data_IF_525303111192
#
_entry.id   IF_525303111192
#
_cell.length_a   1.000
_cell.length_b   1.000
_cell.length_c   1.000
_cell.angle_alpha   90.00
_cell.angle_beta   90.00
_cell.angle_gamma   90.00
#
_symmetry.space_group_name_H-M   'P 1'
#
loop_
_entity.id
_entity.type
_entity.pdbx_description
1 polymer ?
#
# COMPACT_ATOMS: atom_id res chain seq x y z
N UNK A 1 -16.88 31.62 -17.49
CA UNK A 1 -16.13 30.44 -17.71
C UNK A 1 -16.84 29.22 -17.23
N UNK A 2 -17.66 28.60 -17.82
CA UNK A 2 -18.26 27.42 -17.44
C UNK A 2 -17.50 25.94 -17.36
N UNK A 3 -17.43 25.16 -16.38
CA UNK A 3 -16.63 24.12 -16.94
C UNK A 3 -17.43 23.10 -17.05
N UNK A 4 -17.27 22.29 -18.26
CA UNK A 4 -18.38 21.34 -18.72
C UNK A 4 -17.69 19.67 -18.22
N UNK A 5 -18.93 19.41 -17.90
CA UNK A 5 -18.88 18.11 -16.80
C UNK A 5 -17.92 17.41 -17.41
N UNK A 6 -17.22 16.56 -16.85
CA UNK A 6 -16.39 15.52 -17.37
C UNK A 6 -17.26 14.47 -17.22
N UNK A 7 -17.69 13.75 -18.83
CA UNK A 7 -18.07 12.04 -19.17
C UNK A 7 -17.12 11.54 -18.93
N UNK A 8 -17.07 10.26 -18.10
CA UNK A 8 -16.33 9.30 -18.61
C UNK A 8 -16.75 8.27 -19.95
N UNK A 9 -16.82 7.86 -20.10
CA UNK A 9 -16.63 7.28 -21.74
C UNK A 9 -16.90 5.87 -20.76
N UNK A 10 -17.89 5.00 -20.85
CA UNK A 10 -17.94 3.85 -20.16
C UNK A 10 -17.43 3.06 -21.42
N UNK A 11 -16.29 2.85 -21.06
CA UNK A 11 -15.97 1.18 -21.82
C UNK A 11 -16.04 -0.05 -20.73
N UNK A 12 -17.23 -0.47 -21.83
CA UNK A 12 -17.01 -1.88 -21.39
C UNK A 12 -16.51 -2.87 -21.88
N UNK A 13 -15.13 -3.32 -20.97
CA UNK A 13 -14.32 -3.87 -21.10
C UNK A 13 -14.30 -4.65 -19.94
N UNK A 14 -14.58 -6.24 -19.86
CA UNK A 14 -14.56 -6.91 -18.69
C UNK A 14 -13.21 -7.54 -18.59
N UNK A 15 -12.35 -6.62 -18.51
CA UNK A 15 -10.93 -6.71 -17.31
C UNK A 15 -11.16 -6.34 -15.92
N UNK A 16 -10.73 -7.32 -15.49
CA UNK A 16 -10.16 -7.14 -13.69
C UNK A 16 -9.17 -5.82 -13.92
N UNK A 17 -9.51 -4.46 -14.35
CA UNK A 17 -8.21 -3.67 -14.57
C UNK A 17 -7.88 -2.97 -13.41
N UNK A 18 -6.94 -3.03 -12.94
CA UNK A 18 -5.82 -2.70 -12.19
C UNK A 18 -6.34 -1.02 -12.49
N UNK A 19 -7.37 -0.55 -11.24
CA UNK A 19 -7.19 0.73 -11.39
C UNK A 19 -5.98 1.84 -10.68
N UNK A 20 -4.83 2.31 -11.69
CA UNK A 20 -3.70 3.06 -11.65
C UNK A 20 -4.57 4.57 -11.20
N UNK A 21 -3.84 5.64 -9.79
CA UNK A 21 -4.29 6.51 -10.14
C UNK A 21 -2.44 7.31 -9.77
N UNK A 22 -2.57 8.39 -10.45
CA UNK A 22 -1.54 9.58 -9.83
C UNK A 22 -2.01 10.77 -9.28
N UNK A 23 -0.86 11.06 -8.87
CA UNK A 23 -1.19 12.64 -7.84
C UNK A 23 0.25 13.20 -7.82
N UNK A 24 -0.18 14.27 -7.58
CA UNK A 24 1.07 15.44 -7.48
C UNK A 24 1.67 16.06 -6.17
N UNK A 25 0.26 15.79 -4.76
CA UNK A 25 0.86 16.30 -4.09
C UNK A 25 1.32 14.81 -3.01
N UNK A 26 2.27 15.16 -1.78
CA UNK A 26 2.47 14.04 -1.39
C UNK A 26 1.35 13.00 -0.22
N UNK A 27 1.24 11.73 0.52
CA UNK A 27 0.16 11.19 1.16
C UNK A 27 -0.28 12.06 2.37
N UNK A 28 -1.58 12.15 2.55
CA UNK A 28 -1.98 13.08 3.65
C UNK A 28 -2.39 12.40 5.03
N UNK A 29 -1.67 11.38 4.87
CA UNK A 29 -1.32 10.67 6.27
C UNK A 29 -0.42 10.51 6.63
N UNK A 30 0.50 9.35 5.60
CA UNK A 30 1.78 9.07 6.12
C UNK A 30 2.56 8.76 5.08
N UNK A 31 3.56 8.90 5.19
CA UNK A 31 5.12 9.09 4.38
C UNK A 31 6.02 7.58 4.98
N UNK A 32 5.97 6.82 3.87
CA UNK A 32 6.95 5.77 4.28
C UNK A 32 8.29 5.74 3.49
N UNK A 33 8.88 6.35 4.31
CA UNK A 33 10.49 6.74 3.59
C UNK A 33 11.82 5.62 3.76
N UNK A 34 12.29 4.83 2.51
CA UNK A 34 13.16 3.76 2.83
C UNK A 34 14.24 3.96 2.30
N UNK A 35 15.75 4.53 3.08
CA UNK A 35 16.70 5.30 1.91
C UNK A 35 17.34 4.44 1.62
N UNK A 36 17.69 3.15 1.98
CA UNK A 36 18.27 2.20 1.26
C UNK A 36 17.37 0.71 0.82
N UNK A 37 16.54 0.58 -0.27
CA UNK A 37 15.52 -0.37 -0.49
C UNK A 37 16.31 -1.92 -1.23
N UNK A 38 17.81 -1.45 -1.70
CA UNK A 38 18.33 -2.78 -2.44
C UNK A 38 19.31 -3.39 -0.60
N UNK A 39 19.66 -2.72 0.04
CA UNK A 39 20.28 -3.29 1.25
C UNK A 39 19.31 -3.81 1.53
N UNK A 40 17.90 -3.14 1.71
CA UNK A 40 17.05 -4.40 2.40
C UNK A 40 16.31 -5.51 1.39
N UNK A 41 16.54 -5.42 0.03
CA UNK A 41 16.27 -6.32 -0.75
C UNK A 41 17.74 -7.84 -0.63
N UNK A 42 18.63 -7.48 -0.39
CA UNK A 42 19.53 -8.35 -0.56
C UNK A 42 19.66 -8.88 1.12
N UNK A 43 19.12 -8.61 1.83
CA UNK A 43 19.08 -8.79 3.80
C UNK A 43 18.45 -9.91 3.50
N UNK A 44 18.60 -10.71 4.96
CA UNK A 44 17.78 -12.35 4.91
C UNK A 44 15.90 -11.44 5.54
N UNK A 45 16.38 -10.16 5.83
CA UNK A 45 14.84 -9.82 6.46
C UNK A 45 13.76 -9.84 5.41
N UNK A 46 12.68 -10.77 6.24
CA UNK A 46 11.57 -11.10 5.37
C UNK A 46 10.87 -9.95 5.22
N UNK A 47 10.24 -9.28 6.25
CA UNK A 47 9.53 -8.30 6.27
C UNK A 47 9.80 -6.87 7.14
N UNK A 48 10.32 -5.54 6.62
CA UNK A 48 10.11 -3.84 7.41
C UNK A 48 8.75 -3.80 7.59
N UNK A 49 8.81 -3.15 8.93
CA UNK A 49 7.48 -2.15 9.45
C UNK A 49 7.85 -0.68 9.28
N UNK A 50 7.13 -0.01 9.39
CA UNK A 50 6.94 1.58 9.46
C UNK A 50 7.19 1.80 10.74
N UNK A 51 7.51 3.54 10.92
CA UNK A 51 6.69 3.28 12.34
C UNK A 51 5.11 3.80 12.54
N UNK A 52 4.56 3.63 13.89
CA UNK A 52 3.39 3.84 13.59
C UNK A 52 2.65 5.29 13.42
N UNK A 53 1.48 5.25 13.25
CA UNK A 53 0.74 7.14 12.92
C UNK A 53 -0.60 6.35 12.64
N UNK A 54 -1.20 7.92 13.27
CA UNK A 54 -2.78 7.75 13.48
C UNK A 54 -3.31 8.66 12.50
N UNK A 55 -4.84 7.60 12.05
CA UNK A 55 -5.50 7.91 10.81
C UNK A 55 -6.82 7.79 11.14
N UNK A 56 -7.79 8.43 10.66
CA UNK A 56 -9.49 7.40 11.17
C UNK A 56 -9.66 7.31 12.50
N UNK A 57 -8.78 7.96 13.41
CA UNK A 57 -9.12 7.23 15.32
C UNK A 57 -8.13 5.80 15.28
N UNK A 58 -7.63 5.56 14.69
CA UNK A 58 -6.94 4.13 14.42
C UNK A 58 -5.43 4.49 14.45
N UNK A 59 -4.66 3.44 15.09
CA UNK A 59 -3.12 3.73 15.03
C UNK A 59 -2.98 2.36 13.74
N UNK A 60 -1.89 3.21 12.84
CA UNK A 60 -1.63 2.05 12.12
C UNK A 60 -0.03 1.79 12.07
N UNK A 61 0.24 1.00 11.17
CA UNK A 61 1.63 0.75 10.20
C UNK A 61 1.64 0.41 9.15
N UNK A 62 2.49 0.61 8.16
CA UNK A 62 2.90 -0.47 6.94
C UNK A 62 3.94 -1.60 7.47
N UNK A 63 3.41 -2.39 6.48
CA UNK A 63 3.98 -3.80 6.59
C UNK A 63 4.98 -4.21 5.16
N UNK A 64 5.97 -3.68 5.01
CA UNK A 64 6.15 -3.82 3.77
C UNK A 64 7.39 -5.57 3.49
N UNK A 65 7.37 -6.39 2.43
CA UNK A 65 7.86 -7.45 1.84
C UNK A 65 8.42 -6.86 1.40
N UNK A 66 10.07 -7.10 0.38
CA UNK A 66 10.71 -5.99 -0.35
C UNK A 66 10.55 -6.84 -1.31
N UNK A 67 10.94 -8.53 -1.55
CA UNK A 67 10.63 -9.69 -1.99
C UNK A 67 9.43 -10.75 -2.32
N UNK A 68 8.39 -9.75 -1.49
CA UNK A 68 6.78 -9.89 -1.95
C UNK A 68 6.65 -10.95 -0.81
N UNK A 69 5.54 -11.28 -0.08
CA UNK A 69 4.89 -12.10 0.59
C UNK A 69 4.75 -13.60 -0.08
N UNK A 70 5.56 -14.18 0.03
CA UNK A 70 5.79 -15.83 -0.63
C UNK A 70 5.74 -16.56 0.57
N UNK A 71 5.16 -17.34 0.42
CA UNK A 71 4.85 -18.36 1.92
C UNK A 71 5.94 -19.38 1.06
N UNK A 72 6.88 -20.33 1.81
CA UNK A 72 8.08 -21.17 1.67
C UNK A 72 7.31 -22.31 1.47
N UNK A 73 6.28 -22.85 2.47
CA UNK A 73 5.69 -24.23 2.61
C UNK A 73 4.50 -24.17 2.77
N UNK A 74 3.97 -24.84 1.63
CA UNK A 74 2.57 -26.27 1.59
C UNK A 74 1.29 -25.56 1.48
N UNK A 75 0.79 -24.41 1.95
CA UNK A 75 -0.39 -24.71 2.19
C UNK A 75 -1.65 -23.41 2.08
N UNK A 76 -1.03 -22.28 2.06
CA UNK A 76 -2.07 -21.35 1.55
C UNK A 76 -1.17 -20.19 0.37
N UNK A 77 -1.67 -20.05 -0.66
CA UNK A 77 -1.09 -19.15 -1.99
C UNK A 77 -1.21 -17.88 -1.82
N UNK A 78 0.13 -17.66 -0.64
CA UNK A 78 -0.12 -16.08 -1.11
C UNK A 78 1.23 -15.92 -2.63
N UNK A 79 0.52 -14.89 -3.47
CA UNK A 79 1.27 -15.18 -4.89
C UNK A 79 2.33 -13.71 -4.96
N UNK A 80 3.17 -13.27 -4.16
CA UNK A 80 4.30 -12.39 -3.70
C UNK A 80 5.22 -12.91 -4.82
N UNK A 81 5.37 -13.58 -5.42
CA UNK A 81 7.03 -14.09 -6.04
C UNK A 81 7.10 -12.58 -7.13
N UNK A 82 8.08 -12.21 -7.29
CA UNK A 82 8.46 -11.36 -8.13
C UNK A 82 7.86 -9.88 -8.06
N UNK A 83 7.24 -9.72 -6.56
CA UNK A 83 6.58 -8.02 -6.83
C UNK A 83 6.96 -7.85 -5.32
N UNK A 84 6.66 -6.49 -5.10
CA UNK A 84 7.08 -6.01 -3.71
C UNK A 84 5.58 -6.12 -2.74
N UNK A 85 5.34 -6.80 -1.69
CA UNK A 85 4.14 -6.79 -1.24
C UNK A 85 3.89 -5.64 0.34
N UNK A 86 3.14 -4.84 -0.07
CA UNK A 86 3.14 -3.62 1.31
C UNK A 86 1.57 -3.88 2.00
N UNK A 87 1.33 -3.98 2.88
CA UNK A 87 0.18 -4.31 3.75
C UNK A 87 -0.16 -2.53 4.76
N UNK A 88 -0.99 -2.80 4.87
CA UNK A 88 -1.66 -1.55 6.00
C UNK A 88 -1.86 -2.72 7.33
N UNK A 89 -1.72 -2.41 8.76
CA UNK A 89 -1.58 -2.89 9.27
C UNK A 89 -2.34 -1.93 10.76
N UNK A 90 -3.31 -3.09 11.40
CA UNK A 90 -4.07 -1.92 12.60
C UNK A 90 -3.19 -2.40 13.56
N UNK A 91 -2.72 -1.74 14.45
CA UNK A 91 -2.02 -1.62 15.95
C UNK A 91 -2.58 -1.96 17.07
N UNK A 92 -2.02 -2.02 18.20
CA UNK A 92 -2.56 -2.12 19.61
C UNK A 92 -3.85 -3.06 19.68
N UNK A 93 -3.74 -3.71 18.58
CA UNK A 93 -5.08 -4.99 18.93
C UNK A 93 -5.53 -5.67 19.94
N UNK A 94 -4.67 -5.73 20.88
CA UNK A 94 -4.69 -6.45 21.93
C UNK A 94 -5.84 -5.74 22.83
N UNK A 95 -5.89 -4.99 23.08
CA UNK A 95 -6.85 -3.88 23.09
C UNK A 95 -8.45 -3.89 22.75
N UNK A 96 -8.86 -4.39 21.74
CA UNK A 96 -9.96 -4.25 21.37
C UNK A 96 -10.93 -5.30 21.44
N UNK A 97 -12.01 -5.37 21.31
CA UNK A 97 -13.03 -6.71 21.31
C UNK A 97 -13.20 -7.67 20.73
N UNK A 98 -13.54 -8.88 20.83
CA UNK A 98 -13.40 -10.00 20.15
C UNK A 98 -14.15 -9.94 19.03
N UNK A 99 -13.38 -10.34 17.68
CA UNK A 99 -14.48 -9.98 16.52
C UNK A 99 -14.15 -8.62 15.82
N UNK A 100 -13.31 -7.73 16.38
CA UNK A 100 -13.15 -6.13 16.24
C UNK A 100 -13.10 -5.92 14.74
N UNK A 101 -13.79 -5.21 13.89
CA UNK A 101 -13.33 -5.12 12.48
C UNK A 101 -13.33 -3.62 12.48
N UNK A 102 -12.57 -3.18 11.16
CA UNK A 102 -12.68 -1.43 10.72
C UNK A 102 -12.59 -1.81 9.32
N UNK A 103 -13.91 -0.62 9.24
CA UNK A 103 -14.08 -0.79 8.17
C UNK A 103 -13.04 0.77 7.39
N UNK A 104 -11.97 0.11 6.00
CA UNK A 104 -10.84 1.24 5.64
C UNK A 104 -11.48 1.39 4.34
N UNK A 105 -11.25 3.03 3.72
CA UNK A 105 -10.85 2.95 2.58
C UNK A 105 -9.27 3.49 2.40
N UNK A 106 -8.53 2.94 1.99
CA UNK A 106 -7.57 3.44 1.80
C UNK A 106 -6.73 3.49 -0.05
N UNK A 107 -5.73 4.26 -0.30
CA UNK A 107 -4.51 4.27 -1.21
C UNK A 107 -3.57 4.22 -1.26
N UNK A 108 -2.54 3.07 -1.45
CA UNK A 108 -0.80 2.92 -1.56
C UNK A 108 -0.74 3.70 -2.19
N UNK A 109 0.28 4.59 -2.57
CA UNK A 109 1.11 4.95 -3.75
C UNK A 109 2.62 4.51 -3.44
N UNK A 110 3.37 4.51 -4.37
CA UNK A 110 4.70 4.23 -4.62
C UNK A 110 5.30 5.93 -5.39
N UNK A 111 6.08 6.34 -4.82
CA UNK A 111 6.50 7.30 -4.85
C UNK A 111 7.59 7.31 -6.78
N UNK A 112 7.12 8.40 -8.11
CA UNK A 112 8.21 8.30 -8.90
C UNK A 112 8.90 9.41 -9.09
N UNK A 113 10.32 9.07 -8.75
CA UNK A 113 11.35 9.92 -8.79
C UNK A 113 11.64 10.38 -9.96
N UNK A 114 10.88 9.89 -11.30
CA UNK A 114 11.84 9.99 -12.50
C UNK A 114 10.77 11.08 -13.20
N UNK A 115 9.87 11.52 -12.61
CA UNK A 115 8.89 12.12 -13.32
C UNK A 115 9.01 13.31 -12.38
N UNK A 116 9.89 13.65 -11.97
CA UNK A 116 10.13 15.15 -11.46
C UNK A 116 11.03 16.03 -12.57
N UNK A 117 10.42 16.31 -13.93
CA UNK A 117 11.52 17.59 -14.14
C UNK A 117 11.81 18.58 -13.58
N UNK A 118 12.50 18.88 -13.12
CA UNK A 118 12.47 20.12 -12.66
C UNK A 118 12.76 21.53 -13.75
#
# INVERSE_FOLDING_TARGET
MEKKPFNPIANNDHTCGILRSSREIPPADYLFKIESFSLLVDSEIEKYESGVFESGGYKWKLSLYPNGNVKRNGNVKRNGNGHISLYLALTETDSLPLRFEVNVNFKLFVFDHTRIIL
#
